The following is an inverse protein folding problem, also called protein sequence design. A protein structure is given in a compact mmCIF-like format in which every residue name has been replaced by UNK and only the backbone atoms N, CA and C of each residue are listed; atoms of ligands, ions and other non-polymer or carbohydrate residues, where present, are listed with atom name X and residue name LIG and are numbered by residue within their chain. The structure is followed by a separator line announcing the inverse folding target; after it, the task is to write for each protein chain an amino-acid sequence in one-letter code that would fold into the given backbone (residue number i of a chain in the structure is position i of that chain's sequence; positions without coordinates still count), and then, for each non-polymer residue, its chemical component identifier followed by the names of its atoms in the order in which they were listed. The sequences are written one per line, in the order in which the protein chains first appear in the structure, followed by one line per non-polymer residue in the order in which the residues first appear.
data_IF_714460212956
#
_entry.id   IF_714460212956
#
_cell.length_a   1.000
_cell.length_b   1.000
_cell.length_c   1.000
_cell.angle_alpha   90.00
_cell.angle_beta   90.00
_cell.angle_gamma   90.00
#
_symmetry.space_group_name_H-M   'P 1'
#
loop_
_entity.id
_entity.type
_entity.pdbx_description
1 polymer ?
#
# COMPACT_ATOMS: atom_id res chain seq x y z
N UNK A 1 19.93 -19.87 -0.72
CA UNK A 1 19.17 -20.51 0.59
C UNK A 1 19.56 -20.27 1.70
N UNK A 2 18.78 -20.16 3.01
CA UNK A 2 19.79 -19.48 4.46
C UNK A 2 19.15 -20.73 5.19
N UNK A 3 19.94 -21.27 6.40
CA UNK A 3 20.10 -22.36 7.37
C UNK A 3 20.83 -21.22 8.29
N UNK A 4 20.44 -21.68 9.50
CA UNK A 4 20.92 -20.85 10.89
C UNK A 4 21.94 -19.19 10.81
N UNK A 5 21.12 -18.12 9.78
CA UNK A 5 22.37 -17.87 9.39
C UNK A 5 22.85 -17.50 8.27
N UNK A 6 23.19 -18.70 7.80
CA UNK A 6 24.72 -19.23 7.07
C UNK A 6 23.51 -19.29 5.52
N UNK A 7 24.82 -18.52 4.17
CA UNK A 7 24.19 -18.98 3.29
C UNK A 7 24.43 -20.33 2.97
N UNK A 8 23.96 -21.24 2.64
CA UNK A 8 24.50 -22.82 2.01
C UNK A 8 24.10 -23.01 0.52
N UNK A 9 23.51 -22.09 0.15
CA UNK A 9 23.61 -22.53 -1.18
C UNK A 9 22.68 -20.85 -2.07
N UNK A 10 23.72 -20.85 -2.88
CA UNK A 10 23.07 -19.42 -3.88
C UNK A 10 23.40 -19.74 -5.35
N UNK A 11 22.39 -19.68 -5.91
CA UNK A 11 22.37 -20.05 -7.60
C UNK A 11 21.45 -19.27 -8.23
N UNK A 12 21.36 -19.05 -9.85
CA UNK A 12 20.76 -17.79 -10.31
C UNK A 12 20.30 -18.80 -11.86
N UNK A 13 19.11 -18.68 -12.02
CA UNK A 13 18.43 -19.02 -13.25
C UNK A 13 17.67 -18.05 -14.19
N UNK A 14 16.51 -18.64 -15.18
CA UNK A 14 16.51 -17.42 -16.12
C UNK A 14 17.40 -16.81 -16.57
N UNK A 15 18.60 -17.24 -16.86
CA UNK A 15 19.47 -15.83 -17.61
C UNK A 15 19.44 -14.53 -16.61
N UNK A 16 19.42 -14.83 -15.38
CA UNK A 16 20.31 -13.80 -14.09
C UNK A 16 21.03 -14.54 -13.91
N UNK A 17 22.46 -13.37 -13.33
CA UNK A 17 23.50 -13.53 -12.85
C UNK A 17 23.83 -13.13 -11.91
N UNK A 18 25.10 -13.16 -10.89
CA UNK A 18 25.17 -12.78 -9.68
C UNK A 18 25.35 -11.34 -9.86
N UNK A 19 25.17 -10.32 -8.77
CA UNK A 19 24.97 -8.96 -9.21
C UNK A 19 23.74 -8.29 -9.82
N UNK A 20 23.27 -8.77 -10.57
CA UNK A 20 21.93 -8.37 -11.38
C UNK A 20 20.60 -7.78 -10.30
N UNK A 21 20.13 -7.18 -10.75
CA UNK A 21 19.52 -6.19 -9.47
C UNK A 21 17.77 -6.74 -10.39
N UNK A 22 17.18 -7.30 -9.11
CA UNK A 22 15.76 -8.08 -9.63
C UNK A 22 14.51 -6.97 -8.69
N UNK A 23 13.21 -6.71 -9.33
CA UNK A 23 12.66 -6.25 -9.02
C UNK A 23 11.94 -7.36 -7.58
N UNK A 24 12.02 -6.71 -6.01
CA UNK A 24 11.79 -7.50 -5.05
C UNK A 24 9.81 -7.87 -5.25
N UNK A 25 9.57 -6.54 -5.55
CA UNK A 25 7.79 -6.36 -5.71
C UNK A 25 7.16 -6.21 -4.36
N UNK A 26 6.38 -6.91 -3.66
CA UNK A 26 5.67 -6.74 -2.51
C UNK A 26 6.76 -7.00 -1.44
N UNK A 27 8.17 -7.96 -1.30
CA UNK A 27 9.01 -7.91 0.14
C UNK A 27 9.37 -6.13 0.01
N UNK A 28 9.54 -5.62 -0.76
CA UNK A 28 9.17 -3.84 -0.54
C UNK A 28 8.07 -3.59 0.81
N UNK A 29 6.97 -4.10 0.86
CA UNK A 29 6.19 -3.92 1.95
C UNK A 29 6.75 -4.40 3.60
N UNK A 30 7.28 -5.08 3.62
CA UNK A 30 8.49 -5.58 4.63
C UNK A 30 9.27 -4.62 4.69
N UNK A 31 9.91 -3.55 4.32
CA UNK A 31 11.29 -2.30 4.38
C UNK A 31 10.36 -1.58 4.43
N UNK A 32 9.32 -1.15 3.95
CA UNK A 32 8.39 0.12 3.73
C UNK A 32 7.89 -0.22 5.36
N UNK A 33 7.33 -0.91 6.11
CA UNK A 33 6.45 -1.19 7.13
C UNK A 33 8.11 -0.94 8.35
N UNK A 34 9.09 -1.39 7.88
CA UNK A 34 10.33 -1.15 9.05
C UNK A 34 10.59 0.60 8.92
N UNK A 35 10.78 0.81 7.83
CA UNK A 35 11.02 2.42 7.66
C UNK A 35 10.00 3.42 8.21
N UNK A 36 8.52 2.88 8.28
CA UNK A 36 7.62 3.78 9.36
C UNK A 36 7.54 3.15 10.41
N UNK A 37 8.28 2.39 11.27
CA UNK A 37 8.50 1.87 12.49
C UNK A 37 9.88 3.15 13.23
N UNK A 38 10.52 2.94 12.39
CA UNK A 38 12.08 4.00 12.36
C UNK A 38 11.23 5.35 12.64
N UNK A 39 10.54 5.91 11.59
CA UNK A 39 10.05 7.47 11.43
C UNK A 39 9.16 7.47 12.61
N UNK A 40 8.40 6.59 13.20
CA UNK A 40 7.77 6.76 14.70
C UNK A 40 8.66 7.16 15.53
N UNK A 41 9.64 5.93 15.60
CA UNK A 41 10.43 6.12 16.95
C UNK A 41 11.21 7.39 17.01
N UNK A 42 11.43 8.12 15.76
CA UNK A 42 12.53 9.34 15.34
C UNK A 42 11.39 10.28 15.63
N UNK A 43 10.33 10.05 15.54
CA UNK A 43 9.23 11.42 16.04
C UNK A 43 8.94 11.94 14.84
N UNK A 44 9.27 11.70 13.88
CA UNK A 44 8.77 12.16 12.26
C UNK A 44 7.26 11.83 11.87
N UNK A 45 6.86 10.73 12.31
CA UNK A 45 5.51 10.20 12.58
C UNK A 45 4.83 9.76 13.38
N UNK A 46 3.99 10.17 14.31
CA UNK A 46 3.69 10.45 15.47
C UNK A 46 2.97 8.78 15.71
N UNK A 47 2.16 8.34 15.14
CA UNK A 47 1.91 7.18 15.30
C UNK A 47 0.62 6.70 13.95
N UNK A 48 0.69 5.36 13.99
CA UNK A 48 0.34 4.62 12.71
C UNK A 48 -1.61 4.84 13.24
N UNK A 49 -2.47 5.47 13.97
CA UNK A 49 -3.87 6.09 13.68
C UNK A 49 -3.76 7.50 13.26
N UNK A 50 -2.37 8.17 12.65
CA UNK A 50 -2.63 9.30 11.92
C UNK A 50 -3.27 8.95 10.68
N UNK A 51 -4.44 9.64 10.13
CA UNK A 51 -4.94 9.94 9.01
C UNK A 51 -3.95 10.16 7.56
N UNK A 52 -4.13 10.29 6.77
CA UNK A 52 -3.74 10.23 5.69
C UNK A 52 -3.67 11.98 5.38
N UNK A 53 -4.73 12.70 5.94
CA UNK A 53 -4.89 13.87 5.80
C UNK A 53 -3.71 14.70 6.76
N UNK A 54 -3.87 14.50 8.03
CA UNK A 54 -2.51 14.64 8.76
C UNK A 54 -1.28 14.34 7.92
N UNK A 55 -0.80 13.29 7.23
CA UNK A 55 0.36 13.29 6.94
C UNK A 55 0.80 13.80 6.25
N UNK A 56 -0.75 14.15 5.00
CA UNK A 56 -0.32 15.00 3.70
C UNK A 56 -0.82 16.07 3.49
N UNK A 57 -1.01 17.17 4.66
CA UNK A 57 -1.39 18.46 5.13
C UNK A 57 -1.19 19.47 3.77
N UNK A 58 -0.10 19.34 3.04
CA UNK A 58 0.02 20.33 1.63
C UNK A 58 -0.17 19.84 0.10
N UNK A 59 -1.15 18.75 0.56
CA UNK A 59 -1.56 17.60 -0.75
C UNK A 59 -2.77 18.14 -0.74
N UNK A 60 -3.31 18.51 -2.32
CA UNK A 60 -4.64 18.88 -2.26
C UNK A 60 -5.18 17.23 -2.85
N UNK A 61 -6.25 16.48 -2.19
CA UNK A 61 -6.85 15.46 -2.35
C UNK A 61 -8.00 15.64 -2.66
N UNK A 62 -8.49 15.48 -4.18
CA UNK A 62 -9.73 15.63 -4.98
C UNK A 62 -11.14 15.36 -4.74
N UNK A 63 -11.49 13.98 -4.06
CA UNK A 63 -12.20 13.45 -4.14
C UNK A 63 -11.80 13.22 -2.58
N UNK A 64 -12.01 13.70 -1.65
CA UNK A 64 -12.18 13.58 -0.33
C UNK A 64 -13.33 13.44 0.59
N UNK A 65 -13.53 11.71 0.60
CA UNK A 65 -15.23 11.59 1.67
C UNK A 65 -14.80 11.34 2.86
N UNK A 66 -15.93 11.05 3.43
CA UNK A 66 -15.75 11.17 4.66
C UNK A 66 -15.08 9.70 5.31
N UNK A 67 -15.33 8.72 4.21
CA UNK A 67 -14.25 7.21 4.54
C UNK A 67 -12.53 7.86 4.79
N UNK A 68 -12.40 8.58 3.39
CA UNK A 68 -11.15 8.74 3.11
C UNK A 68 -10.23 9.86 3.92
N UNK A 69 -11.19 10.59 4.67
CA UNK A 69 -10.82 11.76 5.72
C UNK A 69 -10.25 10.65 6.91
N UNK A 70 -10.97 9.77 7.33
CA UNK A 70 -11.06 9.09 8.40
C UNK A 70 -9.67 7.51 8.24
N UNK A 71 -9.36 7.58 6.74
CA UNK A 71 -8.14 6.49 6.71
C UNK A 71 -7.15 6.87 7.22
N UNK A 72 -6.41 5.76 7.76
CA UNK A 72 -5.13 6.42 8.31
C UNK A 72 -4.07 5.46 8.43
N UNK A 73 -3.05 5.68 8.70
CA UNK A 73 -1.23 4.91 7.84
C UNK A 73 -1.90 3.30 8.07
N UNK A 74 -2.41 3.31 9.35
CA UNK A 74 -2.80 1.50 9.69
C UNK A 74 -3.41 0.76 8.80
N UNK A 75 -4.85 1.80 8.18
CA UNK A 75 -5.12 1.03 7.12
C UNK A 75 -4.45 0.73 6.18
N UNK A 76 -3.67 1.56 5.70
CA UNK A 76 -2.41 1.21 4.45
C UNK A 76 -1.81 -0.12 4.84
N UNK A 77 -0.69 0.42 6.01
CA UNK A 77 -0.06 -0.49 6.45
C UNK A 77 -1.00 -2.28 6.13
N UNK A 78 -1.59 -2.45 7.05
CA UNK A 78 -2.59 -3.42 6.58
C UNK A 78 -3.42 -3.63 5.20
N UNK A 79 -3.44 -3.14 4.52
CA UNK A 79 -3.89 -2.77 2.64
C UNK A 79 -5.72 -3.02 3.34
N UNK A 80 -6.04 -2.29 4.31
CA UNK A 80 -7.76 -2.21 4.09
C UNK A 80 -8.30 -0.65 3.65
N UNK A 81 -7.04 0.14 3.59
CA UNK A 81 -7.41 1.02 3.12
C UNK A 81 -8.88 1.36 2.10
N UNK A 82 -9.57 0.35 1.34
CA UNK A 82 -10.27 0.96 0.18
C UNK A 82 -10.56 1.25 -0.81
N UNK A 83 -9.14 1.63 -0.73
CA UNK A 83 -8.99 2.82 -2.04
C UNK A 83 -8.80 1.90 -3.74
N UNK A 84 -9.42 2.11 -4.53
CA UNK A 84 -10.10 1.71 -5.72
C UNK A 84 -8.70 1.32 -6.77
N UNK A 85 -7.95 0.60 -6.43
CA UNK A 85 -6.43 0.31 -7.48
C UNK A 85 -7.03 0.33 -8.70
N UNK A 86 -8.01 -0.24 -9.05
CA UNK A 86 -9.00 -0.33 -10.58
C UNK A 86 -8.64 0.82 -11.12
N UNK A 87 -9.52 2.06 -10.66
CA UNK A 87 -9.70 3.17 -10.86
C UNK A 87 -9.59 3.87 -12.58
N UNK A 88 -10.44 4.01 -13.26
CA UNK A 88 -10.24 4.11 -14.73
C UNK A 88 -9.04 2.96 -15.10
N UNK A 89 -9.05 1.68 -15.02
CA UNK A 89 -8.16 0.77 -15.85
C UNK A 89 -9.58 -0.75 -15.34
N UNK A 90 -8.43 -1.43 -16.89
CA UNK A 90 -8.97 -2.96 -17.06
C UNK A 90 -8.82 -3.60 -15.98
N UNK A 91 -7.94 -3.58 -14.90
CA UNK A 91 -7.47 -4.39 -13.93
C UNK A 91 -6.56 -3.63 -12.96
N UNK A 92 -5.63 -3.95 -12.47
CA UNK A 92 -4.92 -3.42 -11.16
C UNK A 92 -3.55 -3.52 -12.01
N UNK A 93 -2.93 -4.18 -12.77
CA UNK A 93 -1.79 -4.24 -13.79
C UNK A 93 -1.81 -2.87 -14.66
N UNK A 94 -2.89 -2.73 -15.20
CA UNK A 94 -3.36 -1.32 -16.00
C UNK A 94 -3.39 0.24 -15.38
N UNK A 95 -3.84 -0.20 -14.16
CA UNK A 95 -3.79 0.83 -12.75
C UNK A 95 -2.49 1.20 -12.04
N UNK A 96 -1.68 0.30 -12.16
CA UNK A 96 0.26 0.38 -11.74
C UNK A 96 0.51 0.81 -12.76
N UNK A 97 0.50 0.56 -14.62
CA UNK A 97 1.10 0.94 -15.21
C UNK A 97 0.63 2.80 -15.20
N UNK A 98 -0.66 2.68 -15.36
CA UNK A 98 -0.96 4.63 -15.23
C UNK A 98 -0.48 5.30 -14.41
N UNK A 99 -0.19 4.99 -13.14
CA UNK A 99 0.29 5.09 -11.69
C UNK A 99 1.80 5.37 -12.34
N UNK A 100 2.56 4.39 -12.45
CA UNK A 100 4.02 4.51 -13.04
C UNK A 100 4.19 5.93 -14.24
N UNK A 101 2.96 6.22 -15.04
CA UNK A 101 3.14 7.13 -15.65
C UNK A 101 3.22 8.64 -15.46
N UNK A 102 2.37 8.85 -14.30
CA UNK A 102 2.46 10.01 -13.70
C UNK A 102 3.83 10.75 -13.08
N UNK A 103 3.66 12.04 -12.71
CA UNK A 103 4.46 12.51 -12.15
C UNK A 103 4.27 13.07 -10.76
N UNK A 104 3.42 12.22 -10.18
CA UNK A 104 3.46 12.54 -9.18
C UNK A 104 2.38 11.41 -8.47
N UNK A 105 3.51 9.88 -7.96
CA UNK A 105 2.36 9.17 -7.69
C UNK A 105 1.75 8.80 -6.27
N UNK A 106 2.12 9.98 -5.64
CA UNK A 106 1.50 10.06 -3.94
C UNK A 106 0.08 10.61 -4.45
N UNK A 107 0.22 11.67 -4.95
CA UNK A 107 -1.25 12.65 -5.64
C UNK A 107 -1.85 11.86 -6.07
N UNK A 108 -1.89 10.83 -7.01
CA UNK A 108 -2.15 9.78 -7.74
C UNK A 108 -2.90 8.95 -6.87
N UNK A 109 -2.56 8.59 -6.36
CA UNK A 109 -2.89 7.45 -5.04
C UNK A 109 -3.93 8.26 -4.56
N UNK A 110 -3.46 9.37 -3.54
CA UNK A 110 -4.45 9.99 -3.10
C UNK A 110 -5.53 10.54 -4.05
N UNK A 111 -5.73 11.09 -5.36
CA UNK A 111 -7.03 10.95 -5.74
C UNK A 111 -7.48 9.32 -6.42
N UNK A 112 -7.04 8.39 -6.08
CA UNK A 112 -7.84 7.64 -6.41
C UNK A 112 -9.31 7.65 -5.35
N UNK A 113 -9.90 7.09 -6.12
CA UNK A 113 -11.42 7.16 -5.34
C UNK A 113 -11.69 5.53 -4.32
N UNK A 114 -12.78 5.98 -3.44
CA UNK A 114 -12.65 4.85 -2.10
C UNK A 114 -13.41 3.61 -3.90
N UNK A 115 -13.36 2.32 -3.17
CA UNK A 115 -14.33 1.41 -3.49
C UNK A 115 -15.51 1.51 -4.25
N UNK A 116 -16.16 1.38 -4.64
CA UNK A 116 -17.64 1.30 -4.57
C UNK A 116 -18.09 -0.49 -4.06
N UNK A 117 -17.88 -0.42 -2.82
CA UNK A 117 -18.32 -1.48 -1.96
C UNK A 117 -20.06 -1.95 -1.59
N UNK A 118 -20.32 -2.70 -1.93
CA UNK A 118 -21.81 -3.38 -1.62
C UNK A 118 -22.36 -3.20 -0.69
N UNK A 119 -23.46 -2.21 -0.46
CA UNK A 119 -24.02 -2.04 0.98
C UNK A 119 -24.16 -3.07 2.29
N UNK A 120 -23.80 -4.68 1.35
CA UNK A 120 -23.49 -5.66 2.38
C UNK A 120 -22.30 -5.79 3.18
N UNK A 121 -21.31 -5.22 2.31
CA UNK A 121 -20.34 -5.49 2.85
C UNK A 121 -20.34 -3.73 3.74
N UNK A 122 -20.92 -2.61 3.51
CA UNK A 122 -20.53 -1.82 4.92
C UNK A 122 -21.30 -2.14 6.05
N UNK A 123 -22.50 -3.34 5.91
CA UNK A 123 -22.92 -3.66 7.13
C UNK A 123 -22.21 -4.59 8.21
N UNK A 124 -21.35 -5.03 7.21
CA UNK A 124 -20.46 -5.90 8.18
C UNK A 124 -18.97 -5.55 8.48
N UNK A 125 -18.95 -4.34 8.07
CA UNK A 125 -17.58 -3.41 8.99
C UNK A 125 -18.20 -2.41 10.34
N UNK A 126 -19.52 -2.59 10.37
CA UNK A 126 -20.19 -1.84 12.01
C UNK A 126 -20.42 -3.15 12.72
N UNK A 127 -19.68 -4.73 12.56
CA UNK A 127 -20.43 -5.57 12.98
C UNK A 127 -18.86 -6.36 13.49
N UNK A 128 -18.26 -6.78 12.64
CA UNK A 128 -16.99 -7.26 12.85
C UNK A 128 -15.56 -6.85 11.80
N UNK A 129 -14.55 -6.70 12.18
CA UNK A 129 -13.24 -6.58 11.55
C UNK A 129 -12.83 -7.65 10.95
N UNK A 130 -13.52 -8.35 10.21
CA UNK A 130 -13.11 -9.56 9.96
C UNK A 130 -13.35 -9.24 8.13
N UNK A 131 -11.56 -9.24 7.68
CA UNK A 131 -11.31 -8.81 6.25
C UNK A 131 -11.68 -10.58 5.67
N UNK A 132 -12.52 -10.33 4.47
CA UNK A 132 -12.34 -11.43 3.69
C UNK A 132 -11.11 -12.10 2.74
N UNK A 133 -10.54 -13.02 3.09
CA UNK A 133 -9.17 -13.26 2.58
C UNK A 133 -9.43 -13.15 1.11
N UNK A 134 -9.65 -12.50 0.37
CA UNK A 134 -9.92 -12.78 -1.36
C UNK A 134 -9.43 -11.06 -1.58
N UNK A 135 -9.48 -10.35 -0.57
CA UNK A 135 -9.03 -8.62 -0.83
C UNK A 135 -7.67 -8.38 -0.78
N UNK A 136 -6.70 -9.88 -0.06
CA UNK A 136 -5.32 -9.57 -0.56
C UNK A 136 -4.45 -8.52 -1.55
N UNK A 137 -4.70 -8.30 -2.43
CA UNK A 137 -4.27 -7.87 -3.67
C UNK A 137 -4.40 -5.96 -3.58
N UNK A 138 -5.00 -5.05 -2.69
CA UNK A 138 -5.05 -3.84 -2.61
C UNK A 138 -3.68 -2.95 -1.79
N UNK A 139 -2.98 -3.07 -2.77
CA UNK A 139 -1.78 -1.97 -3.47
C UNK A 139 -1.57 -0.66 -2.19
N UNK A 140 -1.93 -0.97 -1.02
CA UNK A 140 -2.12 0.37 -0.29
C UNK A 140 -0.80 1.03 -0.06
N UNK A 141 0.15 0.16 0.07
CA UNK A 141 1.94 0.21 0.73
C UNK A 141 2.60 0.58 -0.69
N UNK A 142 2.19 1.03 -1.91
CA UNK A 142 3.16 1.69 -2.93
C UNK A 142 2.74 3.53 -2.65
N UNK A 143 2.48 3.91 -1.96
CA UNK A 143 1.90 5.70 -1.63
C UNK A 143 2.85 5.92 -0.97
N UNK A 144 3.62 5.23 0.04
CA UNK A 144 5.40 5.85 0.48
C UNK A 144 6.46 5.62 0.07
N UNK A 145 6.79 5.08 -0.91
CA UNK A 145 8.27 4.99 -1.41
C UNK A 145 8.00 6.26 -2.79
#
# INVERSE_FOLDING_TARGET
MRRNGYLIFDTYFNFFEEGQKHETYSVTKSVTSALIGIAIDKGYIKDVNQTITQLFPNKKIDNLDNLKRLMTLKDLLMMTSGLDCNYGSVNQLAGTITMRKSNDWTQYNLNLPMAQISPFYQMKKSRLAVVPKHTEQITAVRIII
#
